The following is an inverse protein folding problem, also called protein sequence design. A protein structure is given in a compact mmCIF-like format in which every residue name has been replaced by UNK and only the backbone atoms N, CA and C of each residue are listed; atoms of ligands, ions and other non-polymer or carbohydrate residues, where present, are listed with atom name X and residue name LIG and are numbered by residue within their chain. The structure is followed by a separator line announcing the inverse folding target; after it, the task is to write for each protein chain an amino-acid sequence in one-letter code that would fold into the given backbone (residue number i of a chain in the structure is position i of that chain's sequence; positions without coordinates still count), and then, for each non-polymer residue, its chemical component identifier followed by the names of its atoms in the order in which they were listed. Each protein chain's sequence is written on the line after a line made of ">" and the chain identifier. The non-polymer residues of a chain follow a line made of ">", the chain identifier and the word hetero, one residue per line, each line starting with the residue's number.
data_IF_180417189047
#
_entry.id   IF_180417189047
#
_cell.length_a   1.000
_cell.length_b   1.000
_cell.length_c   1.000
_cell.angle_alpha   90.00
_cell.angle_beta   90.00
_cell.angle_gamma   90.00
#
_symmetry.space_group_name_H-M   'P 1'
#
loop_
_entity.id
_entity.type
_entity.pdbx_description
1 polymer ?
#
# COMPACT_ATOMS: atom_id res chain seq x y z
N UNK A 1 7.82 -2.20 -1.84
CA UNK A 1 8.09 -1.65 -3.57
C UNK A 1 7.51 -0.07 -3.41
N UNK A 2 8.25 0.65 -4.54
CA UNK A 2 7.79 2.16 -4.36
C UNK A 2 6.50 2.05 -4.90
N UNK A 3 6.28 1.53 -6.51
CA UNK A 3 4.62 1.28 -6.96
C UNK A 3 3.66 1.12 -5.76
N UNK A 4 4.00 0.04 -5.05
CA UNK A 4 2.60 -0.65 -4.02
C UNK A 4 2.31 0.79 -2.56
N UNK A 5 3.74 1.31 -2.55
CA UNK A 5 3.17 2.26 -1.83
C UNK A 5 3.06 3.91 -2.20
N UNK A 6 2.83 4.34 -3.74
CA UNK A 6 2.11 4.62 -4.13
C UNK A 6 0.17 4.44 -4.52
N UNK A 7 0.33 3.21 -4.56
CA UNK A 7 -1.18 2.49 -4.60
C UNK A 7 -1.83 2.89 -3.29
N UNK A 8 -1.53 2.73 -2.05
CA UNK A 8 -1.24 2.59 -1.07
C UNK A 8 -1.94 3.85 -0.71
N UNK A 9 -1.52 4.53 -0.37
CA UNK A 9 -1.24 6.18 -0.44
C UNK A 9 -2.84 6.83 -1.33
N UNK A 10 -2.91 6.39 -2.65
CA UNK A 10 -4.58 6.55 -3.63
C UNK A 10 -5.34 6.07 -2.64
N UNK A 11 -5.30 4.76 -2.32
CA UNK A 11 -6.10 3.94 -1.81
C UNK A 11 -6.77 4.43 -0.42
N UNK A 12 -5.89 4.90 0.44
CA UNK A 12 -5.87 5.93 1.45
C UNK A 12 -6.20 7.04 1.53
N UNK A 13 -6.12 8.21 0.51
CA UNK A 13 -6.67 9.34 0.22
C UNK A 13 -7.97 9.11 -0.72
N UNK A 14 -8.02 8.19 -0.92
CA UNK A 14 -9.97 8.08 -1.24
C UNK A 14 -10.79 7.72 -0.08
N UNK A 15 -10.13 6.61 0.79
CA UNK A 15 -10.62 6.79 2.34
C UNK A 15 -11.05 7.67 3.05
N UNK A 16 -10.06 8.79 3.15
CA UNK A 16 -9.81 9.81 4.03
C UNK A 16 -10.83 10.88 2.87
N UNK A 17 -11.20 10.91 2.05
CA UNK A 17 -12.15 11.73 1.40
C UNK A 17 -13.76 11.26 1.32
N UNK A 18 -13.76 9.91 1.47
CA UNK A 18 -15.19 9.30 1.68
C UNK A 18 -15.53 9.62 3.16
N UNK A 19 -14.45 10.00 3.86
CA UNK A 19 -14.68 10.22 5.32
C UNK A 19 -14.87 11.47 5.38
N UNK A 20 -14.55 12.57 4.80
CA UNK A 20 -14.37 14.39 4.99
C UNK A 20 -13.27 14.72 5.41
N UNK A 21 -12.38 13.66 5.01
CA UNK A 21 -10.77 14.39 5.66
C UNK A 21 -10.46 14.99 4.42
N UNK A 22 -10.53 16.01 4.36
CA UNK A 22 -9.25 16.67 3.14
C UNK A 22 -8.14 17.17 3.03
N UNK A 23 -7.57 17.65 4.21
CA UNK A 23 -6.50 17.80 4.91
C UNK A 23 -5.91 17.08 6.26
N UNK A 24 -4.22 16.84 5.32
CA UNK A 24 -3.33 16.05 6.50
C UNK A 24 -2.41 16.38 6.73
N UNK A 25 -1.97 16.42 7.77
CA UNK A 25 -0.10 16.60 7.40
C UNK A 25 0.91 15.04 8.35
N UNK A 26 1.94 14.91 7.25
CA UNK A 26 2.77 13.71 7.64
C UNK A 26 3.64 13.57 8.52
N UNK A 27 3.18 12.58 9.68
CA UNK A 27 4.29 12.41 10.90
C UNK A 27 4.61 11.11 10.94
N UNK A 28 6.39 11.14 11.03
CA UNK A 28 6.81 10.54 10.55
C UNK A 28 7.79 9.68 12.08
N UNK A 29 7.87 10.63 12.79
CA UNK A 29 8.47 10.33 13.99
C UNK A 29 9.85 10.75 13.64
N UNK A 30 10.65 9.57 15.08
CA UNK A 30 11.88 9.41 14.27
C UNK A 30 12.78 8.82 13.27
N UNK A 31 12.07 8.23 12.16
CA UNK A 31 12.41 7.68 11.29
C UNK A 31 13.32 8.78 9.58
N UNK A 32 13.74 8.42 9.04
CA UNK A 32 14.25 9.21 7.97
C UNK A 32 13.24 9.30 7.18
N UNK A 33 12.63 10.45 6.15
CA UNK A 33 12.42 10.10 5.53
C UNK A 33 12.77 9.44 3.92
N UNK A 34 12.00 8.73 3.39
CA UNK A 34 12.53 7.49 2.13
C UNK A 34 11.57 8.44 0.48
N UNK A 35 11.92 7.86 -0.28
CA UNK A 35 11.10 7.94 -1.88
C UNK A 35 9.87 7.03 -1.62
N UNK A 36 9.92 6.27 -0.78
CA UNK A 36 8.86 4.94 -0.48
C UNK A 36 7.35 6.23 0.11
N UNK A 37 7.93 6.88 1.14
CA UNK A 37 7.21 7.91 1.74
C UNK A 37 6.63 8.83 0.56
N UNK A 38 7.42 9.27 -0.14
CA UNK A 38 7.30 10.63 -1.14
C UNK A 38 6.48 10.22 -2.64
N UNK A 39 6.43 8.63 -2.46
CA UNK A 39 5.61 8.03 -3.47
C UNK A 39 4.06 7.63 -3.04
N UNK A 40 3.87 7.63 -1.75
CA UNK A 40 2.88 7.61 -1.17
C UNK A 40 2.30 8.72 -0.98
N UNK A 41 2.58 10.01 -0.40
CA UNK A 41 2.14 11.35 -0.36
C UNK A 41 1.80 11.65 -2.28
N UNK A 42 2.49 10.97 -3.11
CA UNK A 42 1.60 11.82 -4.69
C UNK A 42 0.57 11.07 -4.30
N UNK A 43 0.85 9.76 -4.25
CA UNK A 43 -1.02 8.94 -4.41
C UNK A 43 -2.21 9.40 -3.30
N UNK A 44 -1.67 10.10 -2.23
CA UNK A 44 -2.28 11.18 -1.02
C UNK A 44 -3.12 11.99 -1.63
N UNK A 45 -2.34 12.99 -2.52
CA UNK A 45 -2.26 14.33 -3.26
C UNK A 45 -3.18 13.62 -4.42
N UNK A 46 -2.96 13.09 -4.99
CA UNK A 46 -3.60 12.09 -6.47
C UNK A 46 -5.17 11.90 -6.45
N UNK A 47 -5.77 11.19 -5.12
CA UNK A 47 -6.45 11.38 -3.69
C UNK A 47 -7.38 12.67 -4.00
N UNK A 48 -7.00 13.71 -3.62
CA UNK A 48 -7.74 14.88 -3.44
C UNK A 48 -7.55 15.41 -1.67
N UNK A 49 -6.57 14.61 -1.45
CA UNK A 49 -6.20 15.16 0.01
C UNK A 49 -4.77 16.05 -0.12
N UNK A 50 -5.19 17.30 0.71
CA UNK A 50 -4.86 18.64 0.69
C UNK A 50 -3.17 18.17 1.80
N UNK A 51 -2.15 17.93 1.89
CA UNK A 51 -0.70 17.56 1.92
C UNK A 51 0.22 18.86 1.78
N UNK A 52 0.81 18.98 2.94
CA UNK A 52 2.07 19.80 2.39
C UNK A 52 2.96 19.65 2.51
N UNK A 53 3.78 18.96 0.71
CA UNK A 53 5.22 18.51 0.66
C UNK A 53 6.41 19.75 -0.79
N UNK A 54 7.04 19.63 -0.61
CA UNK A 54 8.00 19.77 -1.92
C UNK A 54 7.91 18.76 -3.06
N UNK A 55 7.78 19.52 -4.04
CA UNK A 55 7.43 18.19 -5.49
C UNK A 55 8.81 17.54 -5.56
N UNK A 56 9.87 18.32 -5.40
CA UNK A 56 11.30 18.14 -5.58
C UNK A 56 11.89 16.75 -5.25
N UNK A 57 10.66 16.07 -3.96
CA UNK A 57 10.95 15.53 -3.24
C UNK A 57 9.96 13.82 -4.18
N UNK A 58 9.07 14.01 -4.73
CA UNK A 58 8.81 13.20 -5.50
C UNK A 58 9.63 12.18 -6.70
N UNK A 59 8.98 10.65 -6.50
CA UNK A 59 10.48 10.10 -7.26
C UNK A 59 9.63 10.28 -8.71
N UNK A 60 10.36 10.33 -10.29
CA UNK A 60 9.76 10.25 -11.34
C UNK A 60 8.46 8.98 -12.01
N UNK A 61 7.88 9.69 -12.47
CA UNK A 61 6.40 8.77 -12.70
C UNK A 61 6.50 7.38 -13.25
N UNK A 62 8.26 7.22 -14.07
CA UNK A 62 8.81 5.41 -14.49
C UNK A 62 9.45 4.94 -13.29
N UNK A 63 9.32 5.25 -12.04
CA UNK A 63 9.93 4.72 -11.01
C UNK A 63 8.64 4.16 -10.30
N UNK A 64 7.45 5.51 -10.36
CA UNK A 64 6.08 4.83 -9.66
C UNK A 64 5.37 4.02 -10.24
N UNK A 65 5.70 3.73 -11.49
CA UNK A 65 4.72 3.30 -12.46
C UNK A 65 5.37 1.40 -12.20
N UNK A 66 6.89 1.58 -11.67
CA UNK A 66 7.66 0.34 -11.69
C UNK A 66 8.68 -0.24 -12.93
N UNK A 67 8.62 0.39 -13.91
CA UNK A 67 9.32 0.46 -15.29
C UNK A 67 11.00 0.04 -14.97
N UNK A 68 11.63 0.69 -13.93
CA UNK A 68 12.49 -0.26 -13.41
C UNK A 68 12.88 -1.59 -12.72
N UNK A 69 11.78 -1.91 -11.97
CA UNK A 69 11.42 -3.60 -12.21
C UNK A 69 11.38 -4.34 -13.09
N UNK A 70 10.68 -3.75 -14.29
CA UNK A 70 10.53 -4.71 -15.49
C UNK A 70 11.71 -4.96 -16.29
N UNK A 71 12.47 -3.65 -16.19
CA UNK A 71 14.12 -3.93 -17.12
C UNK A 71 15.14 -4.25 -15.94
N UNK A 72 15.07 -4.45 -14.69
CA UNK A 72 15.75 -5.27 -13.79
C UNK A 72 15.13 -7.01 -14.45
N UNK A 73 14.23 -6.97 -14.29
CA UNK A 73 13.35 -8.21 -14.21
C UNK A 73 13.80 -8.98 -16.10
N UNK A 74 14.04 -8.00 -17.15
CA UNK A 74 14.36 -8.52 -18.31
C UNK A 74 16.00 -8.41 -18.57
N UNK A 75 17.02 -7.51 -17.70
CA UNK A 75 18.18 -8.18 -17.47
C UNK A 75 18.23 -9.44 -17.00
N UNK A 76 18.21 -9.57 -15.44
CA UNK A 76 18.06 -11.10 -15.05
C UNK A 76 17.72 -12.62 -15.64
N UNK A 77 17.38 -12.04 -16.73
CA UNK A 77 16.19 -13.43 -17.52
C UNK A 77 17.79 -14.39 -17.99
N UNK A 78 18.21 -13.64 -18.10
CA UNK A 78 19.86 -14.48 -18.38
C UNK A 78 19.94 -15.70 -18.16
N UNK A 79 20.02 -14.92 -16.71
CA UNK A 79 20.41 -16.08 -15.72
C UNK A 79 19.22 -16.43 -14.35
N UNK A 80 18.66 -17.66 -15.17
CA UNK A 80 17.54 -18.21 -14.68
C UNK A 80 17.41 -18.38 -12.80
N UNK A 81 18.80 -18.61 -12.23
CA UNK A 81 18.71 -18.83 -10.72
C UNK A 81 18.74 -17.78 -10.00
N UNK A 82 19.44 -16.38 -10.59
CA UNK A 82 19.14 -15.25 -10.06
C UNK A 82 17.85 -14.94 -9.77
N UNK A 83 17.26 -15.24 -11.44
CA UNK A 83 15.75 -14.77 -11.87
C UNK A 83 14.64 -14.89 -11.14
N UNK A 84 14.92 -16.30 -10.13
CA UNK A 84 13.99 -17.11 -9.22
C UNK A 84 14.08 -16.57 -8.17
N UNK A 85 15.42 -16.58 -7.29
CA UNK A 85 15.82 -15.78 -5.80
C UNK A 85 15.28 -14.62 -6.10
N UNK A 86 15.66 -13.71 -7.31
CA UNK A 86 15.03 -12.13 -6.84
C UNK A 86 13.69 -11.89 -7.05
N UNK A 87 13.05 -12.69 -7.85
CA UNK A 87 11.62 -12.75 -8.09
C UNK A 87 10.88 -13.38 -7.25
N UNK A 88 11.05 -14.66 -6.74
CA UNK A 88 10.46 -15.52 -6.12
C UNK A 88 8.61 -15.45 -5.06
N UNK A 89 8.69 -13.73 -4.86
CA UNK A 89 7.31 -13.41 -4.25
C UNK A 89 6.94 -13.12 -5.29
N UNK A 90 6.99 -12.55 -6.52
CA UNK A 90 6.21 -12.27 -7.62
C UNK A 90 5.80 -13.27 -8.16
N UNK A 91 6.83 -14.43 -8.88
CA UNK A 91 6.33 -15.53 -9.59
C UNK A 91 5.48 -16.27 -8.33
N UNK A 92 5.55 -16.14 -7.35
CA UNK A 92 4.76 -17.70 -6.18
C UNK A 92 3.01 -16.54 -6.48
N UNK A 93 2.98 -15.26 -6.71
CA UNK A 93 1.57 -14.82 -7.13
C UNK A 93 1.21 -14.68 -8.12
N UNK A 94 1.82 -15.51 -9.19
CA UNK A 94 1.67 -15.68 -10.45
C UNK A 94 1.67 -14.13 -11.08
N UNK A 95 2.63 -13.55 -10.73
CA UNK A 95 3.11 -12.21 -11.63
C UNK A 95 4.20 -12.45 -12.28
N UNK A 96 3.94 -12.17 -13.50
CA UNK A 96 5.54 -11.89 -14.28
C UNK A 96 6.35 -10.60 -13.75
N UNK A 97 7.69 -10.63 -13.58
CA UNK A 97 7.97 -8.55 -13.41
C UNK A 97 8.30 -8.61 -14.41
N UNK A 98 8.09 -8.56 -15.33
CA UNK A 98 8.41 -7.59 -16.89
C UNK A 98 6.93 -6.87 -16.79
N UNK A 99 5.60 -7.62 -16.20
CA UNK A 99 4.47 -7.00 -16.81
C UNK A 99 3.82 -6.27 -15.36
N UNK A 100 4.77 -5.89 -14.34
CA UNK A 100 4.58 -5.18 -13.54
C UNK A 100 3.76 -3.53 -13.36
N UNK A 101 4.25 -2.85 -14.73
CA UNK A 101 3.61 -1.60 -15.10
C UNK A 101 2.22 -1.87 -15.61
N UNK A 102 1.59 -2.68 -16.31
CA UNK A 102 0.48 -3.20 -16.92
C UNK A 102 -0.19 -3.79 -15.65
N UNK A 103 0.53 -4.40 -14.71
CA UNK A 103 -0.13 -4.65 -13.33
C UNK A 103 -0.92 -3.47 -12.77
N UNK A 104 0.11 -2.53 -12.26
CA UNK A 104 0.05 -1.49 -11.48
C UNK A 104 -1.11 -0.64 -12.42
N UNK A 105 -0.94 -0.54 -13.76
CA UNK A 105 -2.29 0.29 -14.10
C UNK A 105 -3.33 0.02 -13.78
N UNK A 106 -3.41 -1.72 -13.68
CA UNK A 106 -4.91 -2.40 -13.52
C UNK A 106 -5.30 -2.26 -12.14
N UNK A 107 -4.24 -2.10 -11.36
CA UNK A 107 -4.44 -2.15 -9.91
C UNK A 107 -4.79 -0.54 -9.74
N UNK A 108 -4.04 0.15 -10.13
CA UNK A 108 -4.36 1.60 -10.08
C UNK A 108 -5.91 2.02 -10.21
N UNK A 109 -6.76 1.40 -11.80
CA UNK A 109 -8.03 1.45 -11.99
C UNK A 109 -8.97 1.07 -11.38
N UNK A 110 -8.23 -0.49 -10.81
CA UNK A 110 -9.74 -0.66 -9.80
C UNK A 110 -9.83 0.00 -8.54
N UNK A 111 -8.61 0.88 -8.32
CA UNK A 111 -8.48 1.69 -7.23
C UNK A 111 -9.59 2.93 -7.18
N UNK A 112 -9.14 3.66 -8.34
CA UNK A 112 -9.79 4.72 -8.94
C UNK A 112 -11.67 4.73 -8.96
N UNK A 113 -12.09 3.19 -9.72
CA UNK A 113 -13.08 2.87 -10.18
C UNK A 113 -13.86 2.33 -8.63
N UNK A 114 -13.60 1.86 -8.06
CA UNK A 114 -14.05 1.51 -6.68
C UNK A 114 -15.00 2.54 -6.14
N UNK A 115 -15.85 1.84 -6.63
CA UNK A 115 -17.22 2.66 -5.91
C UNK A 115 -17.44 1.94 -4.48
N UNK A 116 -16.34 1.84 -3.57
CA UNK A 116 -16.51 1.56 -1.97
C UNK A 116 -17.91 1.61 -1.49
N UNK A 117 -18.12 -0.46 -1.90
CA UNK A 117 -19.01 -1.19 -1.05
C UNK A 117 -18.81 -0.78 0.05
N UNK A 118 -19.79 -0.14 1.35
CA UNK A 118 -19.66 -0.11 2.69
C UNK A 118 -20.27 -1.73 3.07
N UNK A 119 -18.82 -2.21 3.22
CA UNK A 119 -19.00 -3.78 3.58
C UNK A 119 -17.30 -3.87 4.76
N UNK A 120 -17.25 -3.78 5.58
CA UNK A 120 -16.00 -3.36 6.69
C UNK A 120 -16.28 -3.02 8.50
N UNK A 121 -17.29 -2.83 8.67
CA UNK A 121 -18.06 -2.37 9.88
C UNK A 121 -18.66 -3.10 10.79
N UNK A 122 -18.31 -4.97 10.36
CA UNK A 122 -19.34 -5.93 11.24
C UNK A 122 -18.17 -7.21 11.83
N UNK A 123 -16.95 -6.59 11.64
CA UNK A 123 -16.29 -8.13 12.24
C UNK A 123 -15.23 -7.51 13.13
N UNK A 124 -15.48 -6.09 13.86
CA UNK A 124 -14.69 -5.41 15.18
C UNK A 124 -15.56 -5.67 16.01
N UNK A 125 -16.96 -6.42 16.52
CA UNK A 125 -18.21 -6.38 17.68
C UNK A 125 -17.75 -8.02 18.18
N UNK A 126 -16.82 -8.62 17.80
CA UNK A 126 -16.95 -10.27 18.52
C UNK A 126 -16.18 -10.36 19.20
N UNK A 127 -14.87 -9.56 19.33
CA UNK A 127 -14.16 -9.85 20.43
C UNK A 127 -13.96 -9.37 21.52
N UNK A 128 -14.57 -9.15 22.63
CA UNK A 128 -14.62 -8.59 23.46
C UNK A 128 -15.95 -8.83 24.72
N UNK A 129 -15.83 -10.22 25.00
CA UNK A 129 -16.63 -10.76 25.92
C UNK A 129 -15.36 -11.18 27.29
N UNK A 130 -15.00 -10.21 28.37
CA UNK A 130 -14.74 -10.57 29.34
C UNK A 130 -15.22 -11.82 29.76
N UNK A 131 -14.25 -12.84 29.96
CA UNK A 131 -14.39 -14.16 30.87
C UNK A 131 -14.47 -13.61 32.96
N UNK A 132 -16.09 -13.88 33.16
CA UNK A 132 -15.65 -13.68 34.29
C UNK A 132 -15.19 -14.71 35.01
N UNK A 133 -13.94 -14.51 36.12
CA UNK A 133 -13.55 -15.51 36.75
C UNK A 133 -14.91 -15.85 37.99
N UNK A 134 -15.26 -16.69 38.15
CA UNK A 134 -15.96 -17.18 39.29
C UNK A 134 -15.17 -17.97 40.53
N UNK A 135 -14.78 -17.21 41.35
CA UNK A 135 -14.32 -17.97 42.55
C UNK A 135 -15.01 -18.44 43.39
N UNK A 136 -14.81 -19.96 42.81
CA UNK A 136 -15.12 -20.37 44.39
C UNK A 136 -14.52 -20.26 45.77
N UNK A 137 -15.17 -20.17 46.82
CA UNK A 137 -14.89 -20.14 47.81
C UNK A 137 -15.26 -21.21 48.53
N UNK A 138 -13.98 -22.19 49.08
CA UNK A 138 -14.36 -23.19 50.16
C UNK A 138 -13.75 -23.02 51.40
N UNK A 139 -15.12 -22.47 52.55
CA UNK A 139 -14.81 -22.95 53.36
C UNK A 139 -14.36 -23.93 54.24
N UNK A 140 -13.01 -24.51 55.05
CA UNK A 140 -13.33 -24.43 56.03
C UNK A 140 -11.64 -24.41 57.05
#
# INVERSE_FOLDING_TARGET
>A
NMPSCYLVGLLLGKKCIQKKITKAILYIGKRHFTTKIAACLKGLSEAGLVMPFSENIIPSEERIQGNHIAEYAKKLKTNDALYRSRFSSNLGSGLEPEKYPIHFSEVKDRIVNDKTEKKSDKQSKSLSKPKSHKKKGDLK
#
